data_IF_502277337061
#
_entry.id   IF_502277337061
#
_cell.length_a   1.000
_cell.length_b   1.000
_cell.length_c   1.000
_cell.angle_alpha   90.00
_cell.angle_beta   90.00
_cell.angle_gamma   90.00
#
_symmetry.space_group_name_H-M   'P 1'
#
loop_
_entity.id
_entity.type
_entity.pdbx_description
1 polymer ?
#
# COMPACT_ATOMS: atom_id res chain seq x y z
N UNK A 1 -5.49 2.65 -27.76
CA UNK A 1 -6.87 2.11 -26.85
C UNK A 1 -7.01 3.66 -26.02
N UNK A 2 -8.45 3.50 -26.05
CA UNK A 2 -8.97 4.92 -25.01
C UNK A 2 -9.33 4.37 -23.45
N UNK A 3 -8.31 5.30 -23.13
CA UNK A 3 -8.59 4.89 -21.08
C UNK A 3 -9.99 5.57 -20.70
N UNK A 4 -10.70 5.09 -20.51
CA UNK A 4 -12.30 5.33 -19.53
C UNK A 4 -11.43 6.49 -18.86
N UNK A 5 -12.79 7.20 -18.20
CA UNK A 5 -12.61 8.34 -17.61
C UNK A 5 -12.41 8.34 -16.02
N UNK A 6 -13.03 6.98 -15.33
CA UNK A 6 -12.39 7.11 -13.89
C UNK A 6 -10.94 6.23 -13.99
N UNK A 7 -10.10 5.72 -15.09
CA UNK A 7 -8.76 5.69 -15.09
C UNK A 7 -8.12 7.02 -15.19
N UNK A 8 -8.53 8.07 -15.81
CA UNK A 8 -7.65 9.45 -15.92
C UNK A 8 -7.91 10.33 -14.67
N UNK A 9 -9.00 9.84 -14.05
CA UNK A 9 -9.44 10.74 -13.07
C UNK A 9 -9.09 10.05 -12.05
N UNK A 10 -8.22 8.78 -11.96
CA UNK A 10 -7.85 7.67 -10.83
C UNK A 10 -5.74 8.09 -10.71
N UNK A 11 -5.98 8.52 -11.97
CA UNK A 11 -4.64 9.08 -11.87
C UNK A 11 -4.26 10.60 -11.58
N UNK A 12 -5.24 11.19 -11.93
CA UNK A 12 -4.99 12.45 -11.32
C UNK A 12 -5.34 12.81 -9.57
N UNK A 13 -6.17 11.21 -9.32
CA UNK A 13 -6.43 11.42 -8.14
C UNK A 13 -5.20 11.32 -7.23
N UNK A 14 -4.28 10.29 -8.14
CA UNK A 14 -3.08 9.29 -7.34
C UNK A 14 -2.22 10.89 -7.08
N UNK A 15 -2.25 11.83 -8.09
CA UNK A 15 -0.98 12.52 -7.65
C UNK A 15 -1.57 13.79 -7.20
N UNK A 16 -2.43 14.25 -6.70
CA UNK A 16 -3.15 15.21 -5.57
C UNK A 16 -2.81 14.63 -4.37
N UNK A 17 -3.55 13.54 -4.43
CA UNK A 17 -3.32 12.47 -2.82
C UNK A 17 -2.07 12.33 -2.51
N UNK A 18 -0.91 12.15 -3.22
CA UNK A 18 0.32 12.22 -2.79
C UNK A 18 0.62 13.53 -2.13
N UNK A 19 0.43 14.32 -2.67
CA UNK A 19 1.05 15.61 -2.73
C UNK A 19 0.16 16.43 -1.19
N UNK A 20 -1.22 16.31 -0.98
CA UNK A 20 -1.58 16.27 0.48
C UNK A 20 -1.18 15.35 1.16
N UNK A 21 -0.83 13.90 1.17
CA UNK A 21 -0.73 13.17 2.09
C UNK A 21 0.88 13.47 2.45
N UNK A 22 1.47 13.92 1.50
CA UNK A 22 2.97 14.05 1.65
C UNK A 22 3.10 15.33 2.52
N UNK A 23 2.61 16.34 2.02
CA UNK A 23 3.07 17.97 2.07
C UNK A 23 1.87 18.40 3.35
N UNK A 24 0.85 18.12 3.25
CA UNK A 24 -0.60 18.75 4.10
C UNK A 24 -0.96 18.22 5.39
N UNK A 25 -0.73 16.93 5.71
CA UNK A 25 -1.16 15.70 6.56
C UNK A 25 -0.12 15.93 7.61
N UNK A 26 -0.48 16.71 8.66
CA UNK A 26 0.95 16.95 9.79
C UNK A 26 0.59 15.83 10.95
N UNK A 27 -0.37 14.94 11.20
CA UNK A 27 -0.24 13.52 11.35
C UNK A 27 1.12 12.85 12.09
N UNK A 28 1.88 12.93 12.90
CA UNK A 28 3.58 12.69 12.62
C UNK A 28 3.57 10.87 12.79
N UNK A 29 2.33 10.36 12.85
CA UNK A 29 1.96 8.98 12.14
C UNK A 29 2.49 9.20 11.05
N UNK A 30 1.95 9.53 10.15
CA UNK A 30 1.98 9.50 8.68
C UNK A 30 3.66 10.35 8.32
N UNK A 31 4.64 9.58 8.17
CA UNK A 31 6.16 9.21 7.91
C UNK A 31 6.14 9.92 6.39
N UNK A 32 7.28 10.40 5.79
CA UNK A 32 7.96 10.33 4.43
C UNK A 32 7.93 9.05 4.22
N UNK A 33 7.96 8.12 4.97
CA UNK A 33 7.77 6.55 4.17
C UNK A 33 6.66 6.21 3.53
N UNK A 34 5.35 7.28 3.72
CA UNK A 34 4.44 6.35 2.79
C UNK A 34 4.11 7.17 1.65
N UNK A 35 3.69 6.19 0.71
CA UNK A 35 3.48 6.77 -0.48
C UNK A 35 2.03 6.76 -0.45
N UNK A 36 1.72 7.06 -2.10
CA UNK A 36 -0.05 6.73 -2.38
C UNK A 36 0.52 6.06 -3.81
N UNK A 37 0.77 4.40 -3.88
CA UNK A 37 0.54 3.68 -4.74
C UNK A 37 0.14 3.63 -6.49
N UNK A 38 -1.20 4.27 -5.53
CA UNK A 38 -2.65 3.91 -7.03
C UNK A 38 -3.84 4.84 -6.10
N UNK A 39 -4.57 5.36 -6.98
CA UNK A 39 -5.99 5.50 -6.95
C UNK A 39 -6.94 4.74 -7.92
N UNK A 40 -8.17 3.87 -7.43
CA UNK A 40 -8.57 3.06 -8.56
C UNK A 40 -10.22 4.33 -8.25
N UNK A 41 -10.91 4.74 -9.52
CA UNK A 41 -12.40 5.75 -9.51
C UNK A 41 -12.82 4.24 -9.46
N UNK A 42 -14.23 4.53 -9.31
CA UNK A 42 -15.66 3.54 -9.04
C UNK A 42 -15.95 3.95 -10.74
N UNK A 43 -16.91 3.05 -11.55
CA UNK A 43 -16.92 3.52 -12.87
C UNK A 43 -17.68 4.82 -12.65
N UNK A 44 -18.94 5.24 -11.96
CA UNK A 44 -19.48 6.10 -11.44
C UNK A 44 -19.04 7.66 -10.90
N UNK A 45 -17.73 7.54 -10.62
CA UNK A 45 -16.88 8.57 -9.84
C UNK A 45 -16.94 8.52 -8.52
N UNK A 46 -18.02 7.98 -7.91
CA UNK A 46 -18.31 8.39 -6.57
C UNK A 46 -17.83 7.54 -5.39
N UNK A 47 -16.94 6.46 -5.68
CA UNK A 47 -15.77 6.10 -4.43
C UNK A 47 -14.77 6.13 -5.43
N UNK A 48 -13.29 6.61 -4.12
CA UNK A 48 -11.95 6.44 -4.62
C UNK A 48 -11.28 5.45 -3.76
N UNK A 49 -10.63 4.46 -3.96
CA UNK A 49 -9.79 3.30 -3.14
C UNK A 49 -8.54 3.90 -3.78
N UNK A 50 -7.96 4.70 -2.40
CA UNK A 50 -6.11 5.25 -2.30
C UNK A 50 -5.73 3.59 -1.76
N UNK A 51 -4.79 3.54 -2.48
CA UNK A 51 -3.34 2.76 -2.22
C UNK A 51 -2.48 2.91 -1.44
N UNK A 52 -2.20 2.63 -0.59
CA UNK A 52 -1.14 3.10 0.56
C UNK A 52 0.21 2.35 0.59
N UNK A 53 1.55 2.76 0.15
CA UNK A 53 2.31 1.93 0.90
C UNK A 53 3.00 2.72 2.16
N UNK A 54 3.14 1.52 2.93
CA UNK A 54 4.22 2.12 4.34
C UNK A 54 5.25 1.14 4.51
N UNK A 55 6.31 2.10 4.72
CA UNK A 55 7.90 1.31 5.20
C UNK A 55 8.07 1.42 6.81
N UNK A 56 7.71 0.24 7.01
CA UNK A 56 7.97 -0.34 8.63
C UNK A 56 7.25 -1.34 8.91
N UNK A 57 7.13 -1.67 10.25
CA UNK A 57 6.80 -2.77 10.64
C UNK A 57 4.75 -3.04 11.12
N UNK A 58 4.44 -3.47 11.25
CA UNK A 58 2.56 -3.88 10.96
C UNK A 58 2.21 -2.64 11.98
N UNK A 59 2.39 -2.75 13.34
CA UNK A 59 2.52 -1.66 13.80
C UNK A 59 2.56 -0.13 13.25
N UNK A 60 3.52 0.07 12.61
CA UNK A 60 3.86 1.59 12.26
C UNK A 60 2.95 1.72 11.07
N UNK A 61 2.82 0.64 10.16
CA UNK A 61 1.71 0.43 9.04
C UNK A 61 0.12 0.88 9.55
N UNK A 62 -0.65 0.10 10.61
CA UNK A 62 -1.64 0.10 11.11
C UNK A 62 -2.19 1.74 11.95
N UNK A 63 -0.81 2.24 12.56
CA UNK A 63 -0.74 3.21 12.84
C UNK A 63 -0.83 4.56 12.13
N UNK A 64 -0.05 4.62 10.70
CA UNK A 64 -0.22 5.47 9.45
C UNK A 64 -1.73 5.50 8.74
N UNK A 65 -2.03 4.15 8.87
CA UNK A 65 -3.56 3.87 7.77
C UNK A 65 -4.44 4.43 8.89
N UNK A 66 -4.70 4.14 10.61
CA UNK A 66 -5.05 4.79 11.34
C UNK A 66 -5.48 6.23 11.46
N UNK A 67 -4.10 7.44 10.74
CA UNK A 67 -3.78 8.58 10.95
C UNK A 67 -4.84 8.86 9.81
N UNK A 68 -4.61 8.25 8.68
CA UNK A 68 -5.17 8.51 7.22
C UNK A 68 -6.32 8.81 7.84
N UNK A 69 -7.20 8.14 8.09
CA UNK A 69 -8.46 7.47 8.44
C UNK A 69 -9.04 8.70 9.41
N UNK A 70 -8.22 9.38 10.26
CA UNK A 70 -8.44 10.21 11.35
C UNK A 70 -8.69 11.61 9.92
N UNK A 71 -7.31 12.15 9.46
CA UNK A 71 -7.55 12.98 8.41
C UNK A 71 -8.24 13.15 7.04
N UNK A 72 -9.22 11.60 7.05
CA UNK A 72 -10.18 11.15 5.62
C UNK A 72 -10.30 12.67 5.35
N UNK A 73 -11.53 13.31 6.04
CA UNK A 73 -11.86 14.60 6.18
C UNK A 73 -11.45 15.63 5.54
N UNK A 74 -10.14 15.96 6.41
CA UNK A 74 -9.57 17.62 5.85
C UNK A 74 -8.74 16.77 4.40
N UNK A 75 -8.23 15.56 4.15
CA UNK A 75 -7.97 15.05 2.39
C UNK A 75 -8.91 15.42 1.42
N UNK A 76 -9.93 15.13 2.18
CA UNK A 76 -11.00 14.97 1.03
C UNK A 76 -11.57 16.44 0.52
N UNK A 77 -11.40 17.58 1.68
CA UNK A 77 -11.70 18.77 1.48
C UNK A 77 -10.21 19.27 0.21
N UNK A 78 -9.10 19.13 0.78
CA UNK A 78 -7.80 19.86 -0.22
C UNK A 78 -8.18 18.69 -0.88
N UNK A 79 -8.53 17.58 -1.51
CA UNK A 79 -8.24 17.01 -3.06
C UNK A 79 -9.48 17.86 -3.52
N UNK A 80 -10.70 18.36 -3.03
CA UNK A 80 -11.52 18.89 -3.60
C UNK A 80 -11.15 20.16 -4.56
N UNK A 81 -10.37 21.46 -3.21
CA UNK A 81 -9.79 22.60 -4.09
C UNK A 81 -9.08 22.05 -5.60
N UNK A 82 -8.20 21.02 -5.31
CA UNK A 82 -7.79 20.86 -6.30
C UNK A 82 -7.87 20.04 -7.72
N UNK A 83 -9.33 19.06 -7.44
CA UNK A 83 -9.92 18.40 -8.69
C UNK A 83 -11.51 19.06 -8.75
N UNK A 84 -11.27 19.32 -9.49
CA UNK A 84 -12.35 19.78 -10.04
C UNK A 84 -13.58 18.92 -10.54
N UNK A 85 -14.41 18.31 -9.16
CA UNK A 85 -15.14 17.08 -9.50
C UNK A 85 -16.83 17.51 -9.09
N UNK A 86 -17.59 16.98 -9.54
CA UNK A 86 -18.76 17.80 -9.95
C UNK A 86 -19.06 17.13 -8.07
N UNK A 87 -18.53 15.98 -7.39
CA UNK A 87 -19.29 15.35 -6.51
C UNK A 87 -17.88 14.81 -5.97
N UNK A 88 -17.39 15.07 -4.69
CA UNK A 88 -16.29 14.37 -3.81
C UNK A 88 -16.28 12.92 -3.59
N UNK A 89 -15.71 12.39 -4.48
CA UNK A 89 -15.87 11.14 -4.47
C UNK A 89 -15.63 10.05 -2.43
N UNK A 90 -16.26 9.23 -2.06
CA UNK A 90 -15.65 8.54 -0.67
C UNK A 90 -14.22 8.10 -0.89
N UNK A 91 -13.41 8.22 -0.38
CA UNK A 91 -12.07 8.53 0.00
C UNK A 91 -11.96 6.58 0.78
N UNK A 92 -11.48 5.55 0.01
CA UNK A 92 -11.20 4.35 1.41
C UNK A 92 -9.91 4.12 0.74
N UNK A 93 -9.06 3.74 2.22
CA UNK A 93 -7.64 3.87 2.17
C UNK A 93 -7.43 2.29 2.49
N UNK A 94 -6.60 2.02 1.14
CA UNK A 94 -6.10 0.44 1.57
C UNK A 94 -4.78 0.34 1.58
N UNK A 95 -4.46 -0.61 2.64
CA UNK A 95 -2.51 -0.98 2.58
C UNK A 95 -1.99 -1.75 0.91
N UNK A 96 -1.60 -1.02 0.72
CA UNK A 96 -0.98 -1.94 -0.79
C UNK A 96 0.61 -2.63 -0.21
N UNK A 97 0.40 -3.92 -0.38
CA UNK A 97 1.50 -5.02 -0.09
C UNK A 97 1.90 -5.82 -1.21
N UNK A 98 2.23 -4.69 -2.00
CA UNK A 98 2.36 -5.29 -3.45
C UNK A 98 3.84 -5.61 -2.99
N UNK A 99 4.39 -4.32 -3.14
CA UNK A 99 6.22 -4.66 -2.66
C UNK A 99 6.24 -5.82 -1.17
N UNK A 100 5.40 -5.68 -0.66
CA UNK A 100 5.88 -6.16 1.21
C UNK A 100 5.36 -8.06 0.61
N UNK A 101 4.55 -8.18 -0.04
CA UNK A 101 4.07 -9.09 -1.18
C UNK A 101 5.05 -10.21 -1.50
N UNK A 102 5.87 -9.35 -2.50
CA UNK A 102 7.05 -9.54 -3.38
C UNK A 102 8.18 -9.69 -2.42
N UNK A 103 8.77 -9.02 -1.53
CA UNK A 103 9.70 -9.36 -0.53
C UNK A 103 9.42 -11.08 0.05
N UNK A 104 7.71 -10.92 0.99
CA UNK A 104 7.86 -12.68 1.51
C UNK A 104 7.33 -13.59 0.49
N UNK A 105 7.30 -13.23 -0.74
CA UNK A 105 7.48 -14.67 -1.94
C UNK A 105 9.15 -14.64 -2.03
N UNK A 106 9.82 -13.94 -1.83
CA UNK A 106 11.06 -14.26 -1.94
C UNK A 106 11.74 -14.70 -0.54
N UNK A 107 11.32 -14.20 0.36
CA UNK A 107 11.91 -14.17 1.56
C UNK A 107 11.20 -16.32 1.71
N UNK A 108 10.07 -16.17 1.36
CA UNK A 108 9.39 -17.32 1.20
C UNK A 108 9.96 -18.51 0.33
N UNK A 109 10.85 -18.45 -0.74
CA UNK A 109 11.51 -18.86 -1.25
C UNK A 109 12.93 -19.35 -0.75
N UNK A 110 13.35 -18.36 -0.43
CA UNK A 110 14.82 -18.09 0.04
C UNK A 110 14.53 -19.41 1.70
N UNK A 111 13.43 -18.88 2.31
CA UNK A 111 13.55 -20.32 3.68
C UNK A 111 12.88 -21.39 3.10
N UNK A 112 12.44 -21.67 2.19
CA UNK A 112 12.02 -22.75 1.60
C UNK A 112 13.13 -23.65 1.42
N UNK A 113 14.21 -22.79 0.21
CA UNK A 113 15.43 -23.42 -0.15
C UNK A 113 16.34 -23.82 0.77
N UNK A 114 16.06 -22.73 2.04
CA UNK A 114 17.46 -23.09 3.02
C UNK A 114 16.85 -24.15 4.30
N UNK A 115 15.25 -24.37 4.10
CA UNK A 115 14.40 -25.30 4.77
C UNK A 115 14.78 -26.53 4.28
N UNK A 116 15.19 -27.06 2.36
CA UNK A 116 15.25 -28.19 2.06
C UNK A 116 16.88 -28.27 2.05
N UNK A 117 17.84 -27.40 2.15
CA UNK A 117 19.13 -27.74 2.50
C UNK A 117 19.33 -28.39 3.91
N UNK A 118 18.67 -27.92 4.88
CA UNK A 118 19.01 -27.98 6.65
C UNK A 118 18.18 -29.90 6.58
N UNK A 119 17.18 -29.91 5.77
CA UNK A 119 16.80 -31.42 6.01
C UNK A 119 17.53 -32.34 5.02
N UNK A 120 18.12 -31.72 3.70
CA UNK A 120 19.34 -33.31 3.40
C UNK A 120 20.47 -32.56 3.88
N UNK A 121 20.90 -32.10 4.91
CA UNK A 121 21.99 -31.68 5.84
C UNK A 121 21.52 -32.75 7.06
N UNK A 122 20.35 -32.79 7.45
CA UNK A 122 19.79 -33.36 8.39
C UNK A 122 20.19 -35.10 7.88
N UNK A 123 19.34 -35.43 6.82
CA UNK A 123 19.12 -36.53 6.37
C UNK A 123 20.42 -37.19 5.86
N UNK A 124 21.36 -36.43 5.79
CA UNK A 124 22.81 -37.08 5.45
C UNK A 124 23.48 -37.44 6.93
N UNK A 125 23.40 -36.44 7.76
CA UNK A 125 23.56 -36.70 9.24
C UNK A 125 22.99 -37.97 9.91
N UNK A 126 21.89 -38.40 9.45
CA UNK A 126 21.40 -39.30 10.04
C UNK A 126 21.60 -40.68 9.58
N UNK A 127 22.18 -40.53 8.27
CA UNK A 127 22.76 -41.66 7.37
C UNK A 127 24.04 -41.77 8.04
N UNK A 128 24.83 -40.93 8.52
CA UNK A 128 25.99 -40.91 8.92
C UNK A 128 26.28 -41.59 10.30
N UNK A 129 24.65 -41.40 11.56
CA UNK A 129 24.88 -41.81 12.51
C UNK A 129 24.00 -43.24 12.86
N UNK A 130 23.46 -43.64 11.39
CA UNK A 130 23.00 -44.85 11.66
C UNK A 130 23.61 -46.34 11.03
N UNK A 131 25.01 -45.63 10.41
CA UNK A 131 25.82 -46.20 9.83
C UNK A 131 26.83 -46.67 10.43
#
# INVERSE_FOLDING_TARGET
MRRNRAEIVGDQMQKVLSDIIRNRVSDPRVTFMTTVTGAKMSSDLTHCTVFISVFGDDKTKQDTMRALEHAKGFIRTEMVKQINLRVAPELHFKLDNTLDEAERIDDAISRALARDEEIRQEALKRKNNEG
#
